data_IF_433212290518
#
_entry.id   IF_433212290518
#
_cell.length_a   1.000
_cell.length_b   1.000
_cell.length_c   1.000
_cell.angle_alpha   90.00
_cell.angle_beta   90.00
_cell.angle_gamma   90.00
#
_symmetry.space_group_name_H-M   'P 1'
#
loop_
_entity.id
_entity.type
_entity.pdbx_description
1 polymer ?
#
# COMPACT_ATOMS: atom_id res chain seq x y z
N UNK A 1 3.78 -27.54 20.55
CA UNK A 1 3.23 -26.93 19.29
C UNK A 1 3.39 -25.88 18.40
N UNK A 2 3.62 -25.93 17.33
CA UNK A 2 3.44 -24.86 16.56
C UNK A 2 2.59 -24.20 16.35
N UNK A 3 2.23 -22.87 16.44
CA UNK A 3 1.37 -21.83 16.22
C UNK A 3 1.09 -21.63 15.03
N UNK A 4 0.18 -22.00 14.01
CA UNK A 4 -0.61 -21.56 12.90
C UNK A 4 0.42 -19.92 12.76
N UNK A 5 0.96 -19.71 11.29
CA UNK A 5 1.33 -18.50 10.58
C UNK A 5 0.17 -18.33 10.20
N UNK A 6 -0.32 -16.44 10.80
CA UNK A 6 -1.11 -16.14 10.53
C UNK A 6 -1.63 -15.35 9.36
N UNK A 7 -2.59 -14.86 8.56
CA UNK A 7 -3.25 -14.53 7.44
C UNK A 7 -2.71 -12.87 7.44
N UNK A 8 -2.44 -12.91 6.03
CA UNK A 8 -2.37 -11.30 6.13
C UNK A 8 -3.39 -10.10 6.49
N UNK A 9 -4.85 -10.63 6.77
CA UNK A 9 -5.76 -9.58 7.08
C UNK A 9 -6.02 -9.68 8.23
N UNK A 10 -5.45 -10.41 9.20
CA UNK A 10 -5.17 -10.15 10.41
C UNK A 10 -4.32 -9.30 10.61
N UNK A 11 -3.49 -8.28 9.87
CA UNK A 11 -2.58 -7.56 10.15
C UNK A 11 -2.71 -6.15 9.45
N UNK A 12 -3.74 -6.29 8.04
CA UNK A 12 -3.50 -5.26 7.32
C UNK A 12 -4.48 -4.26 7.85
N UNK A 13 -4.42 -2.74 7.04
CA UNK A 13 -4.89 -2.15 7.66
C UNK A 13 -6.53 -2.11 6.59
N UNK A 14 -7.76 -2.14 7.21
CA UNK A 14 -8.92 -2.16 6.41
C UNK A 14 -9.07 -0.61 5.73
N UNK A 15 -9.73 -1.10 4.56
CA UNK A 15 -10.81 0.30 4.43
C UNK A 15 -9.95 1.11 3.95
N UNK A 16 -8.66 0.81 2.82
CA UNK A 16 -7.45 2.17 2.89
C UNK A 16 -8.35 2.93 2.18
N UNK A 17 -7.66 4.65 2.34
CA UNK A 17 -7.66 5.64 1.35
C UNK A 17 -7.35 4.82 -0.32
N UNK A 18 -7.99 5.71 -1.40
CA UNK A 18 -6.90 5.22 -2.17
C UNK A 18 -7.96 6.34 -3.55
N UNK A 19 -7.20 6.27 -4.66
CA UNK A 19 -7.14 7.49 -5.36
C UNK A 19 -7.71 6.91 -6.80
N UNK A 20 -8.88 7.91 -7.23
CA UNK A 20 -8.88 7.40 -9.04
C UNK A 20 -8.40 8.03 -9.66
N UNK A 21 -7.47 6.94 -10.76
CA UNK A 21 -6.62 7.13 -11.72
C UNK A 21 -6.41 8.77 -12.58
N UNK A 22 -7.84 9.16 -12.44
CA UNK A 22 -7.88 9.99 -13.85
C UNK A 22 -8.01 11.50 -12.95
N UNK A 23 -8.20 11.02 -11.53
CA UNK A 23 -7.80 12.37 -10.37
C UNK A 23 -6.90 13.44 -10.84
N UNK A 24 -6.85 14.91 -10.10
CA UNK A 24 -5.37 15.40 -10.46
C UNK A 24 -4.77 14.87 -9.30
N UNK A 25 -3.22 15.09 -9.44
CA UNK A 25 -1.96 14.61 -9.05
C UNK A 25 -1.98 15.79 -7.15
N UNK A 26 -2.48 16.43 -7.17
CA UNK A 26 -2.63 17.60 -6.44
C UNK A 26 -3.82 16.92 -5.43
N UNK A 27 -4.99 16.33 -5.60
CA UNK A 27 -5.93 15.20 -4.44
C UNK A 27 -4.91 14.42 -4.05
N UNK A 28 -4.33 13.77 -4.79
CA UNK A 28 -3.08 12.69 -4.29
C UNK A 28 -2.30 12.91 -3.15
N UNK A 29 -1.65 14.21 -3.52
CA UNK A 29 -1.27 14.75 -2.54
C UNK A 29 -1.72 15.02 -1.06
N UNK A 30 -2.76 15.84 -1.56
CA UNK A 30 -3.35 16.49 0.06
C UNK A 30 -4.10 15.05 0.40
N UNK A 31 -4.15 14.09 -0.06
CA UNK A 31 -4.87 13.10 0.63
C UNK A 31 -3.92 12.29 1.66
N UNK A 32 -2.67 12.66 0.81
CA UNK A 32 -1.64 11.81 1.66
C UNK A 32 -1.12 12.21 2.37
N UNK A 33 -0.90 14.00 2.82
CA UNK A 33 -0.36 14.86 3.45
C UNK A 33 -1.33 14.83 4.76
N UNK A 34 -2.53 14.73 4.61
CA UNK A 34 -3.78 15.34 5.59
C UNK A 34 -3.76 13.69 6.76
N UNK A 35 -3.61 12.35 5.78
CA UNK A 35 -3.87 11.32 6.34
C UNK A 35 -2.19 10.70 6.69
N UNK A 36 -1.28 11.33 6.86
CA UNK A 36 0.09 10.85 7.38
C UNK A 36 0.38 9.53 6.41
N UNK A 37 -0.01 9.29 5.49
CA UNK A 37 0.42 7.90 4.53
C UNK A 37 1.25 8.26 3.59
N UNK A 38 2.19 7.16 2.68
CA UNK A 38 3.13 7.35 2.34
C UNK A 38 2.29 6.48 0.58
N UNK A 39 1.34 5.79 0.29
CA UNK A 39 1.29 5.21 -0.48
C UNK A 39 -0.20 4.99 -0.33
N UNK A 40 -0.32 5.60 -1.62
CA UNK A 40 -2.09 5.28 -2.50
C UNK A 40 -2.33 4.15 -3.60
N UNK A 41 -3.49 3.30 -3.12
CA UNK A 41 -3.29 2.84 -3.89
C UNK A 41 -4.46 3.49 -4.96
N UNK A 42 -4.45 3.26 -6.53
CA UNK A 42 -4.93 3.65 -7.56
C UNK A 42 -5.83 3.02 -8.09
N UNK A 43 -6.98 3.28 -8.54
CA UNK A 43 -8.07 2.16 -8.49
C UNK A 43 -8.91 2.83 -9.78
N UNK A 44 -9.39 2.00 -10.57
CA UNK A 44 -10.68 2.99 -11.79
C UNK A 44 -11.52 2.14 -11.44
N UNK A 45 -12.55 2.43 -11.60
CA UNK A 45 -14.11 1.67 -11.53
C UNK A 45 -13.88 0.10 -11.00
N UNK A 46 -13.87 0.56 -10.18
CA UNK A 46 -13.60 -0.26 -8.37
C UNK A 46 -12.07 -1.23 -8.61
N UNK A 47 -11.69 -1.56 -9.14
CA UNK A 47 -10.56 -1.92 -10.26
C UNK A 47 -9.26 -1.41 -9.36
N UNK A 48 -8.11 -1.88 -8.78
CA UNK A 48 -6.54 -2.02 -8.94
C UNK A 48 -6.15 -1.61 -9.72
N UNK A 49 -5.30 -0.49 -10.22
CA UNK A 49 -4.96 -0.18 -11.24
C UNK A 49 -3.12 -0.32 -10.77
N UNK A 50 -2.92 0.12 -9.93
CA UNK A 50 -1.85 0.55 -9.47
C UNK A 50 -1.57 1.10 -7.87
N UNK A 51 -0.21 1.82 -7.90
CA UNK A 51 0.24 2.69 -6.38
C UNK A 51 0.63 3.78 -6.88
N UNK A 52 0.35 4.80 -5.95
CA UNK A 52 1.43 6.12 -5.91
C UNK A 52 1.88 6.46 -4.67
N UNK A 53 3.61 6.67 -4.48
CA UNK A 53 3.96 7.01 -3.65
C UNK A 53 3.94 8.25 -3.38
N UNK A 54 4.54 8.97 -1.56
CA UNK A 54 4.57 10.34 -1.21
C UNK A 54 6.05 10.70 -2.11
N UNK A 55 7.36 9.56 -2.34
CA UNK A 55 8.30 9.81 -3.05
C UNK A 55 8.01 10.04 -4.38
N UNK A 56 7.04 9.33 -5.41
CA UNK A 56 6.96 9.58 -6.77
C UNK A 56 6.52 11.48 -7.01
N UNK A 57 5.70 11.28 -5.77
CA UNK A 57 4.77 12.81 -5.94
C UNK A 57 5.93 14.13 -5.40
N UNK A 58 6.91 13.63 -4.65
CA UNK A 58 8.02 14.85 -4.32
C UNK A 58 8.61 14.87 -4.88
N UNK A 59 9.45 14.07 -5.76
CA UNK A 59 10.28 13.83 -7.07
C UNK A 59 9.46 14.79 -8.40
N UNK A 60 8.13 14.65 -8.40
CA UNK A 60 7.32 15.11 -9.27
C UNK A 60 7.61 16.83 -9.45
N UNK A 61 6.98 16.83 -7.81
CA UNK A 61 7.20 18.60 -7.52
C UNK A 61 8.59 19.33 -7.75
N UNK A 62 9.71 18.54 -7.91
CA UNK A 62 11.41 19.42 -8.43
C UNK A 62 11.22 19.44 -9.79
N UNK A 63 10.34 19.39 -10.54
CA UNK A 63 10.64 19.34 -12.18
C UNK A 63 9.81 20.59 -12.09
N UNK A 64 10.93 21.58 -12.88
CA UNK A 64 10.57 22.93 -13.32
C UNK A 64 9.03 23.24 -13.84
N UNK A 65 8.04 23.88 -14.14
CA UNK A 65 7.31 24.07 -14.64
C UNK A 65 5.90 23.09 -14.29
N UNK A 66 6.02 22.20 -13.68
CA UNK A 66 5.09 21.14 -13.55
C UNK A 66 4.09 21.70 -12.48
N UNK A 67 2.98 21.67 -12.52
CA UNK A 67 1.32 22.30 -11.85
C UNK A 67 0.93 20.71 -11.57
N UNK A 68 0.77 20.15 -10.36
CA UNK A 68 0.05 19.27 -9.31
C UNK A 68 -1.62 19.20 -10.02
N UNK A 69 -1.81 20.35 -10.35
CA UNK A 69 -3.41 20.64 -10.69
C UNK A 69 -3.34 20.24 -12.02
N UNK A 70 -2.81 19.93 -13.21
CA UNK A 70 -2.46 20.07 -14.74
C UNK A 70 -2.38 18.39 -14.75
N UNK A 71 -1.77 17.93 -13.47
CA UNK A 71 -0.78 16.34 -13.83
C UNK A 71 -1.77 15.75 -13.17
N UNK A 72 -2.16 14.66 -14.09
CA UNK A 72 -3.29 13.02 -13.39
C UNK A 72 -2.36 12.25 -12.42
N UNK A 73 -3.27 11.70 -12.06
CA UNK A 73 -2.39 10.35 -11.03
C UNK A 73 -2.26 9.41 -12.28
N UNK A 74 -3.09 8.97 -13.53
CA UNK A 74 -2.49 8.40 -14.32
C UNK A 74 -1.34 8.59 -14.71
N UNK A 75 -0.92 9.69 -14.73
CA UNK A 75 0.50 9.80 -15.18
C UNK A 75 2.17 9.64 -14.52
N UNK A 76 2.00 8.94 -13.60
CA UNK A 76 2.79 9.07 -12.72
C UNK A 76 2.78 8.03 -11.51
N UNK A 77 1.17 7.23 -11.45
CA UNK A 77 1.69 6.11 -10.89
C UNK A 77 2.42 4.71 -11.50
N UNK A 78 2.79 3.69 -10.23
CA UNK A 78 3.62 2.56 -10.88
C UNK A 78 1.96 1.77 -11.16
N UNK A 79 2.51 0.93 -12.29
CA UNK A 79 1.52 -0.23 -12.61
C UNK A 79 1.66 -1.64 -12.00
N UNK A 80 1.05 -2.39 -11.70
CA UNK A 80 1.30 -4.03 -11.54
C UNK A 80 1.51 -3.75 -10.14
N UNK A 81 1.20 -3.11 -9.02
CA UNK A 81 1.59 -3.34 -7.76
C UNK A 81 1.41 -4.97 -7.32
N UNK A 82 2.28 -5.54 -5.98
CA UNK A 82 2.54 -6.39 -5.43
C UNK A 82 0.90 -6.55 -4.93
N UNK A 83 0.10 -7.47 -5.57
CA UNK A 83 -1.78 -8.15 -4.91
C UNK A 83 -1.54 -9.75 -4.12
N UNK A 84 -2.02 -9.97 -3.05
CA UNK A 84 -2.48 -10.56 -2.40
C UNK A 84 -3.99 -10.53 -1.98
N UNK A 85 -4.25 -12.24 -1.78
CA UNK A 85 -5.56 -12.41 -1.08
C UNK A 85 -5.41 -12.14 0.64
N UNK A 86 -7.21 -11.83 0.99
CA UNK A 86 -6.40 -11.68 2.53
C UNK A 86 -5.92 -12.68 3.42
N UNK A 87 -6.44 -14.25 2.97
CA UNK A 87 -5.92 -15.62 3.26
C UNK A 87 -4.40 -16.19 3.47
N UNK A 88 -3.86 -14.75 2.54
CA UNK A 88 -2.42 -15.08 2.13
C UNK A 88 -1.53 -15.00 3.44
N UNK A 89 -0.89 -16.68 3.64
CA UNK A 89 0.02 -16.39 4.94
C UNK A 89 0.88 -15.61 5.06
N UNK A 90 0.92 -14.86 6.00
CA UNK A 90 2.09 -13.44 6.54
C UNK A 90 3.22 -13.89 6.51
N UNK A 91 3.77 -14.88 6.24
CA UNK A 91 5.46 -15.34 6.67
C UNK A 91 5.71 -14.79 4.76
N UNK A 92 4.40 -15.51 3.58
CA UNK A 92 5.10 -15.40 2.36
C UNK A 92 4.66 -13.88 1.86
N UNK A 93 4.18 -13.60 2.69
CA UNK A 93 3.87 -11.58 2.14
C UNK A 93 5.53 -11.30 2.76
N UNK A 94 5.84 -11.33 3.85
CA UNK A 94 7.28 -10.57 4.62
C UNK A 94 8.46 -11.31 3.42
N UNK A 95 8.48 -12.08 3.24
CA UNK A 95 9.50 -12.90 2.74
C UNK A 95 9.60 -11.66 1.55
N UNK A 96 7.90 -11.96 0.31
CA UNK A 96 8.26 -10.88 -1.04
C UNK A 96 8.43 -9.72 -0.63
N UNK A 97 8.35 -9.04 0.34
CA UNK A 97 8.62 -7.57 0.60
C UNK A 97 10.16 -7.58 0.70
N UNK A 98 10.59 -8.72 1.02
CA UNK A 98 12.33 -8.25 1.63
C UNK A 98 12.83 -8.49 0.40
N UNK A 99 12.48 -9.75 -0.33
CA UNK A 99 12.89 -9.91 -1.49
C UNK A 99 13.51 -8.99 -2.76
N UNK A 100 11.81 -8.42 -2.94
CA UNK A 100 12.00 -7.31 -3.81
C UNK A 100 11.74 -6.05 -3.36
N UNK A 101 11.67 -5.31 -2.27
CA UNK A 101 11.65 -4.50 -1.50
C UNK A 101 10.81 -3.38 -2.04
N UNK A 102 9.39 -4.06 -1.51
CA UNK A 102 7.81 -3.50 -1.62
C UNK A 102 7.99 -2.63 -0.76
N UNK A 103 7.81 -1.87 -0.38
CA UNK A 103 7.17 -0.50 0.46
C UNK A 103 5.53 -0.95 1.17
N UNK A 104 4.98 -1.65 -0.30
CA UNK A 104 3.58 -1.89 0.32
C UNK A 104 2.88 -3.08 -0.62
N UNK A 105 1.98 -3.46 0.23
CA UNK A 105 1.41 -4.70 -0.55
C UNK A 105 -0.46 -3.94 -0.59
N UNK A 106 -0.85 -4.81 -1.78
CA UNK A 106 -2.38 -4.31 -1.22
C UNK A 106 -3.31 -5.67 -1.41
N UNK A 107 -4.51 -5.41 -0.61
CA UNK A 107 -4.92 -7.17 -0.65
C UNK A 107 -6.42 -6.48 -1.33
N UNK A 108 -6.41 -7.54 -2.03
CA UNK A 108 -7.75 -7.70 -2.58
C UNK A 108 -8.70 -8.64 -2.47
N UNK A 109 -9.92 -8.83 -2.71
CA UNK A 109 -10.98 -9.86 -2.43
C UNK A 109 -12.10 -9.36 -3.57
N UNK A 110 -12.31 -10.78 -4.47
CA UNK A 110 -12.98 -10.41 -5.71
C UNK A 110 -12.50 -9.40 -6.84
N UNK A 111 -11.42 -9.43 -6.76
CA UNK A 111 -11.03 -8.04 -7.55
C UNK A 111 -11.27 -6.90 -7.44
N UNK A 112 -11.74 -6.54 -5.88
CA UNK A 112 -11.86 -4.70 -4.81
C UNK A 112 -10.80 -5.03 -3.89
N UNK A 113 -9.95 -3.47 -3.89
CA UNK A 113 -9.37 -3.21 -2.75
C UNK A 113 -9.84 -3.60 -1.30
N UNK A 114 -9.64 -3.92 -0.55
CA UNK A 114 -9.99 -4.54 0.86
C UNK A 114 -9.06 -4.42 1.90
N UNK A 115 -7.62 -3.99 1.55
CA UNK A 115 -6.61 -3.94 2.42
C UNK A 115 -5.19 -3.45 2.03
N UNK A 116 -4.43 -2.59 2.75
CA UNK A 116 -3.14 -2.51 2.48
C UNK A 116 -2.27 -3.11 3.52
N UNK A 117 -1.34 -3.15 3.04
CA UNK A 117 -0.09 -3.67 4.46
C UNK A 117 1.22 -2.83 3.76
N UNK A 118 1.40 -2.12 4.90
CA UNK A 118 2.91 -0.96 4.75
C UNK A 118 3.80 -1.80 5.61
N UNK A 119 4.82 -0.43 5.50
CA UNK A 119 6.13 -1.26 6.14
C UNK A 119 6.03 -1.09 7.53
N UNK A 120 5.26 -0.26 7.84
CA UNK A 120 4.69 0.12 9.00
C UNK A 120 4.15 -1.03 9.73
N UNK A 121 2.47 -1.67 8.89
CA UNK A 121 2.40 -2.53 9.44
C UNK A 121 3.08 -4.30 9.86
N UNK A 122 3.88 -4.36 8.45
CA UNK A 122 4.95 -5.18 8.77
C UNK A 122 5.82 -4.97 10.06
N UNK A 123 6.35 -4.02 10.32
CA UNK A 123 7.04 -3.91 11.46
C UNK A 123 6.06 -4.30 12.74
N UNK A 124 5.26 -3.59 12.53
CA UNK A 124 3.77 -3.96 14.11
C UNK A 124 3.37 -5.49 13.88
N UNK A 125 3.02 -6.17 12.84
CA UNK A 125 2.96 -7.39 13.43
C UNK A 125 4.42 -7.97 13.59
N UNK A 126 5.47 -7.70 13.07
CA UNK A 126 6.64 -8.74 13.80
C UNK A 126 6.90 -8.70 15.31
N UNK A 127 6.53 -7.13 15.52
CA UNK A 127 6.67 -7.04 17.19
C UNK A 127 5.79 -7.53 17.65
N UNK A 128 4.77 -7.49 17.51
CA UNK A 128 3.13 -8.40 18.44
C UNK A 128 3.72 -9.84 18.36
N UNK A 129 4.09 -10.77 17.38
CA UNK A 129 4.48 -11.77 17.18
C UNK A 129 5.80 -12.08 17.68
N UNK A 130 7.28 -11.40 17.89
CA UNK A 130 7.87 -11.55 18.82
C UNK A 130 7.71 -11.66 20.19
N UNK A 131 6.39 -10.58 21.27
CA UNK A 131 5.91 -10.41 22.30
C UNK A 131 5.60 -11.53 22.52
N UNK A 132 4.36 -12.08 21.36
CA UNK A 132 3.44 -12.94 21.66
C UNK A 132 3.82 -14.45 21.48
N UNK A 133 4.73 -14.62 21.05
CA UNK A 133 4.61 -16.36 20.64
C UNK A 133 6.62 -16.26 21.88
N UNK A 134 7.24 -15.31 21.50
CA UNK A 134 9.11 -15.86 22.50
C UNK A 134 8.97 -15.25 23.58
N UNK A 135 8.27 -13.92 23.61
CA UNK A 135 8.78 -13.51 25.21
C UNK A 135 7.82 -14.16 25.76
N UNK A 136 8.08 -14.64 26.90
CA UNK A 136 7.61 -15.46 28.25
C UNK A 136 7.26 -13.91 29.32
#
# INVERSE_FOLDING_TARGET
MTKPIPQIQKFMTTVPFSIEKDSPLLEAATLMQKHQIRHLPVVYQGKIEGILSNTDVTMIRTLNGVDLEKLKVMDCFTPNPYKVKPDTQLDEVLGEMAENKYGCVLVEDNEHLVGIFTWVDALKATNTLLETRLRK
#
